data_IF_238960035157
#
_entry.id   IF_238960035157
#
_cell.length_a   1.000
_cell.length_b   1.000
_cell.length_c   1.000
_cell.angle_alpha   90.00
_cell.angle_beta   90.00
_cell.angle_gamma   90.00
#
_symmetry.space_group_name_H-M   'P 1'
#
loop_
_entity.id
_entity.type
_entity.pdbx_description
1 polymer ?
#
# COMPACT_ATOMS: atom_id res chain seq x y z
N UNK A 1 8.15 -11.55 6.29
CA UNK A 1 6.20 -12.07 6.51
C UNK A 1 5.68 -12.71 6.86
N UNK A 2 6.29 -14.44 6.82
CA UNK A 2 5.81 -15.34 7.53
C UNK A 2 5.46 -15.20 9.27
N UNK A 3 6.57 -14.59 9.58
CA UNK A 3 6.35 -14.66 11.19
C UNK A 3 5.48 -13.15 11.34
N UNK A 4 4.94 -12.26 11.09
CA UNK A 4 3.64 -11.33 10.60
C UNK A 4 2.76 -11.77 11.52
N UNK A 5 2.10 -12.89 10.96
CA UNK A 5 0.90 -13.56 11.31
C UNK A 5 1.40 -14.76 12.49
N UNK A 6 2.48 -14.61 13.14
CA UNK A 6 2.44 -15.10 14.56
C UNK A 6 2.55 -14.13 15.79
N UNK A 7 2.25 -12.69 15.63
CA UNK A 7 2.30 -11.26 16.33
C UNK A 7 0.76 -11.39 16.64
N UNK A 8 0.50 -11.77 18.07
CA UNK A 8 -0.44 -12.05 18.70
C UNK A 8 -1.94 -11.01 18.06
N UNK A 9 -1.29 -9.66 18.39
CA UNK A 9 -2.20 -8.74 17.83
C UNK A 9 -2.64 -8.45 16.47
N UNK A 10 -2.08 -9.31 15.23
CA UNK A 10 -2.52 -8.74 14.62
C UNK A 10 -3.25 -10.20 13.69
N UNK A 11 -2.69 -11.39 14.63
CA UNK A 11 -3.61 -12.37 14.38
C UNK A 11 -4.92 -12.48 14.28
N UNK A 12 -5.30 -11.27 15.47
CA UNK A 12 -6.99 -11.67 16.15
C UNK A 12 -7.23 -10.59 14.75
N UNK A 13 -6.66 -9.56 14.45
CA UNK A 13 -7.30 -8.68 13.30
C UNK A 13 -7.48 -8.96 12.08
N UNK A 14 -6.68 -10.33 11.92
CA UNK A 14 -6.70 -11.38 10.64
C UNK A 14 -7.87 -11.87 10.10
N UNK A 15 -8.74 -12.61 11.46
CA UNK A 15 -9.71 -13.17 11.44
C UNK A 15 -10.72 -12.13 11.13
N UNK A 16 -10.82 -10.79 11.15
CA UNK A 16 -12.04 -10.06 11.41
C UNK A 16 -11.77 -8.76 9.88
N UNK A 17 -10.66 -8.57 9.63
CA UNK A 17 -10.35 -7.75 8.82
C UNK A 17 -9.43 -8.61 7.88
N UNK A 18 -9.56 -8.08 6.04
CA UNK A 18 -8.91 -8.38 5.12
C UNK A 18 -7.40 -7.80 5.53
N UNK A 19 -6.15 -8.66 4.47
CA UNK A 19 -5.22 -8.13 4.05
C UNK A 19 -5.14 -7.08 2.88
N UNK A 20 -4.48 -6.02 2.78
CA UNK A 20 -4.68 -5.44 1.46
C UNK A 20 -3.17 -5.39 0.70
N UNK A 21 -3.98 -6.03 -0.89
CA UNK A 21 -2.71 -5.46 -1.80
C UNK A 21 -2.99 -4.76 -2.42
N UNK A 22 -1.49 -3.10 -2.27
CA UNK A 22 -1.59 -2.75 -2.70
C UNK A 22 -0.49 -2.38 -3.86
N UNK A 23 -0.99 -2.19 -5.15
CA UNK A 23 -0.37 -2.23 -6.24
C UNK A 23 -0.26 -0.94 -7.09
N UNK A 24 0.87 -0.59 -7.42
CA UNK A 24 1.09 0.72 -7.99
C UNK A 24 2.44 0.51 -8.36
N UNK A 25 2.51 1.72 -9.68
CA UNK A 25 4.37 1.59 -10.28
C UNK A 25 4.81 3.43 -9.78
N UNK A 26 6.10 3.60 -9.86
CA UNK A 26 6.81 4.70 -9.70
C UNK A 26 8.01 4.75 -10.64
N UNK A 27 7.86 5.88 -10.87
CA UNK A 27 9.18 6.13 -12.18
C UNK A 27 10.35 6.77 -11.34
N UNK A 28 11.41 6.76 -11.75
CA UNK A 28 12.98 7.02 -10.64
C UNK A 28 13.64 7.73 -12.31
N UNK A 29 13.59 8.83 -12.32
CA UNK A 29 14.31 9.42 -13.41
C UNK A 29 15.79 8.87 -13.06
N UNK A 30 16.60 9.02 -14.33
CA UNK A 30 18.18 9.05 -14.31
C UNK A 30 18.41 9.45 -15.59
N UNK A 31 20.32 10.14 -15.43
CA UNK A 31 20.59 11.09 -16.11
C UNK A 31 21.81 9.77 -17.72
N UNK A 32 22.03 8.99 -17.07
CA UNK A 32 22.70 7.83 -18.12
C UNK A 32 21.92 7.17 -18.88
N UNK A 33 22.33 6.48 -19.86
CA UNK A 33 21.47 5.82 -20.65
C UNK A 33 22.21 4.64 -21.18
N UNK A 34 23.00 4.43 -20.22
CA UNK A 34 23.51 2.68 -19.98
C UNK A 34 22.95 1.97 -18.86
N UNK A 35 22.03 2.41 -18.19
CA UNK A 35 21.78 1.18 -17.56
C UNK A 35 20.82 0.72 -17.87
N UNK A 36 20.59 -0.60 -17.70
CA UNK A 36 19.85 -1.55 -18.36
C UNK A 36 18.10 -1.07 -18.41
N UNK A 37 17.14 -1.41 -19.46
CA UNK A 37 16.02 -1.35 -19.38
C UNK A 37 15.84 0.50 -18.90
N UNK A 38 16.69 1.45 -19.01
CA UNK A 38 16.30 2.75 -18.91
C UNK A 38 15.54 2.95 -19.95
N UNK A 39 14.66 4.09 -19.72
CA UNK A 39 14.07 4.45 -21.40
C UNK A 39 13.47 5.83 -20.70
N UNK A 40 13.00 6.50 -22.52
CA UNK A 40 11.81 7.55 -21.77
C UNK A 40 10.79 7.40 -21.61
N UNK A 41 9.68 7.74 -20.68
CA UNK A 41 8.74 7.91 -20.18
C UNK A 41 7.93 9.04 -19.87
N UNK A 42 6.33 8.92 -20.12
CA UNK A 42 5.69 9.84 -19.71
C UNK A 42 5.45 9.54 -18.57
N UNK A 43 5.50 11.05 -17.66
CA UNK A 43 5.68 11.32 -16.25
C UNK A 43 4.48 12.27 -16.27
N UNK A 44 3.53 11.83 -15.64
CA UNK A 44 1.76 12.31 -15.37
C UNK A 44 1.91 12.81 -14.19
N UNK A 45 2.93 12.96 -13.30
CA UNK A 45 3.24 13.99 -12.49
C UNK A 45 4.17 15.12 -13.07
N UNK A 46 4.77 15.31 -14.17
CA UNK A 46 5.80 16.12 -13.97
C UNK A 46 6.47 16.56 -13.14
N UNK A 47 7.03 15.57 -12.42
CA UNK A 47 8.14 15.54 -11.18
C UNK A 47 9.35 16.56 -10.95
N UNK A 48 9.68 17.01 -12.75
CA UNK A 48 10.61 17.86 -13.30
C UNK A 48 10.43 18.77 -14.43
N UNK A 49 9.22 18.99 -14.33
CA UNK A 49 8.45 19.86 -15.33
C UNK A 49 8.03 19.81 -16.82
N UNK A 50 8.80 18.55 -16.81
CA UNK A 50 8.57 17.77 -18.11
C UNK A 50 7.61 16.72 -18.65
N UNK A 51 7.09 16.69 -19.52
CA UNK A 51 6.31 15.74 -19.95
C UNK A 51 6.92 14.11 -20.21
N UNK A 52 8.42 14.16 -20.35
CA UNK A 52 9.09 12.83 -21.10
C UNK A 52 9.79 12.61 -19.94
N UNK A 53 10.80 11.61 -19.16
CA UNK A 53 11.78 11.43 -18.95
C UNK A 53 12.28 10.47 -18.58
N UNK A 54 13.73 10.29 -19.34
CA UNK A 54 14.53 9.23 -19.08
C UNK A 54 14.62 8.51 -17.61
N UNK A 55 13.49 7.40 -17.73
CA UNK A 55 14.24 6.63 -16.22
C UNK A 55 13.83 5.47 -16.27
N UNK A 56 13.69 4.62 -14.95
CA UNK A 56 13.79 3.42 -14.88
C UNK A 56 12.08 3.30 -14.29
N UNK A 57 11.25 2.45 -14.83
CA UNK A 57 9.65 2.35 -14.11
C UNK A 57 10.05 0.92 -13.27
N UNK A 58 9.43 1.04 -12.38
CA UNK A 58 9.21 -0.10 -11.01
C UNK A 58 7.85 -0.20 -10.33
N UNK A 59 6.85 -1.77 -11.14
CA UNK A 59 5.88 -1.85 -10.24
C UNK A 59 5.80 -2.51 -9.08
N UNK A 60 5.49 -1.98 -7.91
CA UNK A 60 5.67 -2.32 -6.58
C UNK A 60 4.25 -3.21 -6.07
N UNK A 61 4.20 -3.82 -5.52
CA UNK A 61 3.33 -4.32 -4.76
C UNK A 61 3.50 -4.70 -3.40
N UNK A 62 2.67 -3.90 -2.20
CA UNK A 62 3.02 -3.91 -1.10
C UNK A 62 1.79 -4.94 -0.02
N UNK A 63 1.92 -5.62 0.57
CA UNK A 63 0.99 -5.91 1.62
C UNK A 63 0.65 -5.01 2.73
N UNK A 64 -0.47 -4.43 3.11
CA UNK A 64 -1.01 -3.98 4.35
C UNK A 64 -1.99 -4.73 5.25
N UNK A 65 -1.30 -4.27 6.63
CA UNK A 65 -2.01 -5.28 7.42
C UNK A 65 -2.32 -4.40 8.32
N UNK A 66 -3.66 -5.01 8.89
CA UNK A 66 -4.66 -3.94 9.99
C UNK A 66 -3.85 -4.05 11.17
N UNK A 67 -4.44 -3.11 11.97
CA UNK A 67 -3.92 -2.79 13.27
C UNK A 67 -4.34 -1.80 14.01
N UNK A 68 -4.82 -1.89 14.95
CA UNK A 68 -5.39 -0.70 15.95
C UNK A 68 -5.08 0.31 15.67
N UNK A 69 -5.78 1.42 15.61
CA UNK A 69 -5.05 2.97 15.95
C UNK A 69 -4.77 3.18 17.58
N UNK A 70 -3.17 3.19 17.71
CA UNK A 70 -2.46 3.94 18.97
C UNK A 70 -3.36 5.07 19.58
N UNK A 71 -4.37 5.93 19.05
CA UNK A 71 -4.96 7.02 19.69
C UNK A 71 -6.75 6.70 20.07
N UNK A 72 -7.04 5.90 18.94
CA UNK A 72 -8.06 5.22 18.69
C UNK A 72 -8.39 3.62 18.75
N UNK A 73 -8.41 2.76 20.02
CA UNK A 73 -8.19 1.60 19.84
C UNK A 73 -9.33 0.90 19.50
N UNK A 74 -10.77 1.94 18.75
CA UNK A 74 -11.79 0.97 18.42
C UNK A 74 -11.61 1.22 17.00
N UNK A 75 -10.86 2.10 16.19
CA UNK A 75 -10.18 1.96 15.01
C UNK A 75 -9.63 0.93 14.79
N UNK A 76 -9.30 0.39 13.22
CA UNK A 76 -8.38 0.23 12.61
C UNK A 76 -7.93 0.71 11.35
N UNK A 77 -6.48 0.55 11.42
CA UNK A 77 -6.02 1.31 10.51
C UNK A 77 -5.04 -0.09 9.44
N UNK A 78 -4.45 0.47 8.44
CA UNK A 78 -3.35 -0.50 7.87
C UNK A 78 -2.21 0.16 8.01
N UNK A 79 -0.98 -0.38 8.65
CA UNK A 79 0.60 -0.63 8.47
C UNK A 79 0.84 -1.04 6.93
N UNK A 80 1.57 -0.73 6.10
CA UNK A 80 2.06 -1.29 4.55
C UNK A 80 3.34 -1.88 4.53
N UNK A 81 3.70 -2.98 4.50
CA UNK A 81 5.37 -4.00 4.12
C UNK A 81 5.03 -3.83 2.50
N UNK A 82 6.48 -3.37 2.18
CA UNK A 82 6.55 -3.84 0.54
C UNK A 82 7.38 -5.23 0.40
N UNK A 83 6.14 -5.54 -0.49
CA UNK A 83 6.47 -7.11 -0.81
C UNK A 83 7.39 -7.44 -1.83
N UNK A 84 7.07 -6.58 -2.96
CA UNK A 84 8.34 -6.63 -4.14
C UNK A 84 8.21 -5.41 -5.20
N UNK A 85 9.37 -5.10 -5.35
CA UNK A 85 9.37 -4.26 -6.12
C UNK A 85 10.41 -4.41 -7.41
N UNK A 86 9.85 -4.16 -8.50
CA UNK A 86 10.19 -5.35 -10.01
C UNK A 86 10.51 -4.00 -10.86
N UNK A 87 12.11 -3.95 -11.42
CA UNK A 87 11.89 -3.57 -12.76
C UNK A 87 11.11 -3.43 -14.05
N UNK A 88 10.63 -2.71 -14.47
CA UNK A 88 9.63 -3.04 -16.08
C UNK A 88 10.56 -2.97 -16.89
N UNK A 89 10.92 -4.24 -17.65
CA UNK A 89 11.35 -3.99 -18.66
C UNK A 89 10.27 -3.82 -20.25
N UNK A 90 10.58 -2.98 -20.68
CA UNK A 90 10.12 -2.27 -22.37
C UNK A 90 9.45 -3.71 -23.01
N UNK A 91 10.22 -4.21 -22.78
CA UNK A 91 10.29 -5.95 -24.08
C UNK A 91 9.92 -6.72 -23.61
N UNK A 92 9.83 -6.83 -22.55
CA UNK A 92 9.09 -7.84 -21.16
C UNK A 92 7.84 -8.04 -21.03
N UNK A 93 7.45 -8.71 -19.65
CA UNK A 93 5.84 -8.43 -19.49
C UNK A 93 5.59 -7.18 -18.96
N UNK A 94 3.95 -7.14 -19.00
CA UNK A 94 3.43 -6.20 -18.97
C UNK A 94 3.02 -5.73 -18.12
N UNK A 95 3.31 -4.37 -17.14
CA UNK A 95 3.07 -4.31 -15.99
C UNK A 95 1.62 -4.59 -15.17
N UNK A 96 1.19 -5.11 -16.41
CA UNK A 96 -0.21 -5.74 -15.51
C UNK A 96 0.08 -7.14 -15.51
N UNK A 97 0.65 -8.03 -16.41
CA UNK A 97 1.10 -9.12 -15.79
C UNK A 97 2.27 -8.86 -15.12
N UNK A 98 3.19 -7.99 -14.55
CA UNK A 98 3.89 -8.62 -13.72
C UNK A 98 3.43 -8.12 -11.88
N UNK A 99 2.16 -6.93 -12.44
CA UNK A 99 1.45 -6.72 -10.86
C UNK A 99 0.64 -7.92 -10.37
N UNK A 100 -0.19 -9.02 -11.13
CA UNK A 100 -0.60 -9.94 -10.75
C UNK A 100 0.25 -11.40 -10.41
N UNK A 101 1.55 -11.62 -11.29
CA UNK A 101 2.51 -12.57 -11.02
C UNK A 101 3.45 -12.30 -9.40
N UNK A 102 3.19 -10.79 -9.22
CA UNK A 102 3.74 -9.89 -7.74
C UNK A 102 2.29 -10.62 -6.77
N UNK A 103 1.28 -10.63 -7.07
CA UNK A 103 -0.15 -10.90 -6.25
C UNK A 103 -0.35 -12.62 -6.01
N UNK A 104 0.07 -13.18 -7.04
CA UNK A 104 0.29 -14.69 -6.89
C UNK A 104 0.84 -15.20 -6.22
N UNK A 105 2.10 -14.90 -6.24
CA UNK A 105 3.17 -15.16 -5.16
C UNK A 105 3.21 -14.36 -3.53
N UNK A 106 2.84 -12.96 -3.53
CA UNK A 106 2.18 -12.71 -2.31
C UNK A 106 0.75 -13.62 -1.50
N UNK A 107 -0.02 -13.72 -2.50
CA UNK A 107 -0.53 -14.98 -2.37
C UNK A 107 -0.84 -16.62 -1.75
N UNK A 108 0.77 -16.66 -2.27
CA UNK A 108 1.02 -18.38 -2.10
C UNK A 108 1.88 -18.22 -0.63
N UNK A 109 2.70 -17.02 0.30
CA UNK A 109 3.07 -17.09 1.23
C UNK A 109 1.76 -16.31 2.60
N UNK A 110 0.70 -15.38 1.87
CA UNK A 110 0.13 -15.19 3.36
C UNK A 110 -0.93 -16.69 3.49
N UNK A 111 -1.40 -16.90 2.25
CA UNK A 111 -2.19 -18.84 2.17
C UNK A 111 -3.39 -18.51 1.89
N UNK A 112 -4.44 -19.11 1.38
CA UNK A 112 -6.08 -18.93 0.66
C UNK A 112 -6.54 -18.58 1.57
N UNK A 113 -6.73 -19.08 2.96
CA UNK A 113 -7.52 -19.05 3.99
C UNK A 113 -7.50 -17.11 4.45
N UNK A 114 -6.72 -16.66 4.06
CA UNK A 114 -6.73 -15.13 4.16
C UNK A 114 -7.93 -14.24 3.26
N UNK A 115 -8.74 -13.75 3.97
CA UNK A 115 -9.67 -12.33 2.74
C UNK A 115 -8.73 -12.02 2.57
N UNK A 116 -8.78 -11.42 1.58
CA UNK A 116 -7.54 -10.22 0.39
C UNK A 116 -8.58 -9.28 -0.33
N UNK A 117 -8.41 -8.18 -0.16
CA UNK A 117 -8.93 -6.90 -1.10
C UNK A 117 -7.18 -6.20 -1.93
N UNK A 118 -7.24 -6.54 -2.67
CA UNK A 118 -6.73 -5.95 -3.70
C UNK A 118 -7.01 -4.63 -4.66
N UNK A 119 -6.23 -3.97 -4.26
CA UNK A 119 -6.28 -2.01 -4.44
C UNK A 119 -5.11 -1.74 -5.29
N UNK A 120 -5.71 -0.87 -6.37
CA UNK A 120 -5.13 -0.15 -7.27
C UNK A 120 -5.31 1.02 -7.99
N UNK A 121 -5.16 1.78 -8.39
CA UNK A 121 -5.50 2.78 -9.41
C UNK A 121 -6.09 2.78 -10.71
N UNK A 122 -6.46 3.43 -11.11
CA UNK A 122 -7.48 3.64 -12.71
C UNK A 122 -6.65 2.71 -13.65
N UNK A 123 -5.50 2.95 -13.77
CA UNK A 123 -4.80 2.04 -15.02
C UNK A 123 -4.61 0.42 -14.72
N UNK A 124 -4.47 0.41 -13.57
CA UNK A 124 -4.31 -1.47 -13.62
C UNK A 124 -5.53 -2.36 -13.54
N UNK A 125 -6.97 -1.48 -13.24
CA UNK A 125 -8.60 -2.43 -13.79
C UNK A 125 -8.08 -2.94 -15.00
N UNK A 126 -7.49 -3.86 -15.58
CA UNK A 126 -7.24 -4.49 -16.70
C UNK A 126 -6.77 -6.53 -16.75
N UNK A 127 -7.14 -7.07 -18.64
CA UNK A 127 -7.21 -8.44 -18.65
C UNK A 127 -6.24 -8.95 -17.22
N UNK A 128 -4.56 -8.56 -16.89
CA UNK A 128 -4.63 -10.04 -15.89
C UNK A 128 -4.75 -9.75 -14.69
N UNK A 129 -4.33 -8.71 -14.06
CA UNK A 129 -5.07 -7.94 -12.82
C UNK A 129 -6.11 -8.67 -12.40
N UNK A 130 -7.34 -8.41 -13.57
CA UNK A 130 -8.62 -8.39 -13.35
C UNK A 130 -8.76 -10.15 -13.12
N UNK A 131 -8.48 -10.94 -13.85
CA UNK A 131 -7.66 -12.21 -14.26
C UNK A 131 -7.06 -12.91 -13.23
N UNK A 132 -6.15 -12.43 -11.61
CA UNK A 132 -5.67 -12.89 -11.01
C UNK A 132 -7.17 -12.50 -9.97
N UNK A 133 -7.59 -11.75 -9.64
CA UNK A 133 -8.85 -11.39 -9.12
C UNK A 133 -10.03 -12.81 -8.93
N UNK A 134 -10.29 -12.80 -10.45
CA UNK A 134 -11.60 -13.81 -10.83
C UNK A 134 -10.78 -15.23 -10.38
N UNK A 135 -9.72 -15.57 -10.20
CA UNK A 135 -9.51 -16.61 -10.09
C UNK A 135 -9.49 -17.22 -8.65
N UNK A 136 -9.01 -16.47 -7.48
CA UNK A 136 -9.28 -16.39 -6.27
C UNK A 136 -10.22 -15.73 -5.80
N UNK A 137 -11.00 -17.27 -4.93
CA UNK A 137 -12.29 -16.97 -4.13
C UNK A 137 -12.34 -15.83 -2.92
N UNK A 138 -10.59 -16.26 -2.14
CA UNK A 138 -10.26 -15.49 -1.25
C UNK A 138 -9.82 -13.68 -1.52
N UNK A 139 -10.19 -13.33 -2.74
CA UNK A 139 -9.62 -12.08 -3.29
C UNK A 139 -10.82 -11.52 -3.97
N UNK A 140 -11.08 -10.31 -3.25
CA UNK A 140 -11.52 -8.91 -3.52
C UNK A 140 -11.06 -8.06 -4.02
N UNK A 141 -11.90 -7.17 -4.69
CA UNK A 141 -11.94 -6.07 -5.62
C UNK A 141 -11.77 -4.78 -5.40
N UNK A 142 -11.03 -3.93 -4.65
CA UNK A 142 -11.39 -1.99 -4.47
C UNK A 142 -10.59 -1.69 -5.45
N UNK A 143 -11.07 -0.70 -6.57
CA UNK A 143 -9.90 0.36 -7.33
C UNK A 143 -10.84 1.57 -7.53
N UNK A 144 -10.02 2.50 -8.04
CA UNK A 144 -10.44 3.66 -8.53
C UNK A 144 -10.63 3.47 -10.33
N UNK A 145 -11.81 3.70 -11.05
CA UNK A 145 -11.98 3.23 -12.49
C UNK A 145 -12.11 4.53 -13.07
N UNK A 146 -11.50 4.49 -14.66
CA UNK A 146 -11.55 5.53 -15.43
C UNK A 146 -13.52 5.81 -15.68
N UNK A 147 -13.27 7.09 -15.97
CA UNK A 147 -14.51 7.88 -15.51
C UNK A 147 -15.77 7.25 -17.03
N UNK A 148 -14.71 7.45 -17.88
CA UNK A 148 -15.04 6.51 -19.61
C UNK A 148 -15.68 5.15 -18.92
N UNK A 149 -15.77 4.72 -17.94
CA UNK A 149 -15.65 3.43 -18.00
C UNK A 149 -17.59 2.96 -18.33
N UNK A 150 -17.50 2.01 -19.12
CA UNK A 150 -18.95 1.59 -19.35
C UNK A 150 -19.96 1.25 -18.23
N UNK A 151 -20.76 1.54 -17.86
CA UNK A 151 -21.94 1.03 -16.94
C UNK A 151 -23.06 0.64 -17.77
N UNK A 152 -23.90 -0.67 -16.74
CA UNK A 152 -25.02 -1.25 -17.09
C UNK A 152 -25.67 -1.76 -16.27
N UNK A 153 -27.54 -1.43 -16.36
CA UNK A 153 -27.73 -2.05 -15.48
C UNK A 153 -27.95 -3.29 -15.42
N UNK A 154 -28.48 -4.59 -14.16
CA UNK A 154 -28.54 -5.86 -14.18
C UNK A 154 -29.07 -5.97 -15.43
N UNK A 155 -29.20 -7.27 -15.80
CA UNK A 155 -29.68 -7.99 -17.19
C UNK A 155 -31.41 -8.49 -16.05
N UNK A 156 -31.99 -8.13 -17.03
CA UNK A 156 -33.35 -8.66 -16.89
C UNK A 156 -34.05 -9.78 -17.52
N UNK A 157 -34.56 -10.29 -16.83
CA UNK A 157 -35.09 -12.21 -17.53
C UNK A 157 -36.45 -11.65 -18.46
N UNK A 158 -36.36 -11.59 -19.43
CA UNK A 158 -37.67 -11.19 -20.55
C UNK A 158 -38.46 -12.03 -20.64
N UNK A 159 -38.44 -13.70 -20.38
CA UNK A 159 -39.24 -14.93 -20.09
C UNK A 159 -38.98 -15.23 -21.99
N UNK A 160 -38.47 -14.86 -23.23
CA UNK A 160 -38.05 -15.62 -24.46
C UNK A 160 -37.43 -16.35 -24.37
N UNK A 161 -37.94 -16.99 -25.22
CA UNK A 161 -36.66 -18.34 -25.25
C UNK A 161 -35.32 -17.74 -26.11
N UNK A 162 -34.33 -18.27 -25.70
CA UNK A 162 -32.94 -18.15 -25.95
C UNK A 162 -31.74 -17.28 -24.42
N UNK A 163 -30.80 -17.26 -24.59
CA UNK A 163 -30.10 -17.15 -23.74
C UNK A 163 -29.76 -15.24 -23.57
N UNK A 164 -30.22 -15.21 -22.10
CA UNK A 164 -30.58 -13.72 -21.47
C UNK A 164 -29.49 -13.26 -22.17
N UNK A 165 -29.51 -11.75 -21.83
CA UNK A 165 -28.25 -10.88 -22.08
C UNK A 165 -27.40 -10.70 -20.84
N UNK A 166 -26.27 -10.31 -20.96
CA UNK A 166 -25.22 -10.45 -20.46
C UNK A 166 -25.40 -8.99 -19.52
N UNK A 167 -25.87 -7.79 -20.00
CA UNK A 167 -26.26 -6.56 -19.68
C UNK A 167 -27.18 -6.21 -19.87
N UNK A 168 -27.74 -5.17 -19.09
CA UNK A 168 -28.81 -4.34 -19.21
C UNK A 168 -28.53 -3.20 -19.96
N UNK A 169 -29.76 -2.19 -19.65
CA UNK A 169 -29.01 -0.78 -20.47
C UNK A 169 -28.10 -0.24 -20.05
N UNK A 170 -27.24 0.70 -21.08
CA UNK A 170 -26.27 1.61 -20.50
C UNK A 170 -27.02 2.75 -20.04
N UNK A 171 -26.15 3.07 -18.58
CA UNK A 171 -26.73 4.44 -17.88
C UNK A 171 -24.87 5.41 -17.69
N UNK A 172 -25.14 6.22 -17.65
CA UNK A 172 -23.82 7.00 -17.40
C UNK A 172 -23.98 7.11 -15.93
N UNK A 173 -22.29 7.59 -15.50
CA UNK A 173 -22.02 7.88 -14.29
C UNK A 173 -23.11 8.74 -13.68
N UNK A 174 -23.58 9.78 -13.87
CA UNK A 174 -24.19 11.14 -13.61
C UNK A 174 -25.64 10.54 -13.05
N UNK A 175 -26.15 9.60 -13.58
CA UNK A 175 -27.02 8.62 -13.00
C UNK A 175 -27.04 8.11 -11.34
N UNK A 176 -25.91 8.18 -11.09
CA UNK A 176 -25.85 7.53 -10.11
C UNK A 176 -25.82 8.72 -8.93
N UNK A 177 -27.28 8.22 -7.95
CA UNK A 177 -27.73 9.20 -7.01
C UNK A 177 -26.91 9.37 -6.12
N UNK A 178 -26.10 10.59 -5.52
CA UNK A 178 -25.58 11.35 -4.91
C UNK A 178 -26.26 11.18 -3.01
N UNK A 179 -26.42 10.11 -1.82
CA UNK A 179 -27.13 10.06 -0.66
C UNK A 179 -26.33 10.56 0.40
N UNK A 180 -24.91 10.35 0.44
CA UNK A 180 -24.24 10.61 0.93
C UNK A 180 -23.32 11.99 1.21
N UNK A 181 -22.77 12.44 1.96
CA UNK A 181 -22.25 13.83 1.48
C UNK A 181 -21.61 14.74 3.08
N UNK A 182 -20.62 15.20 3.00
CA UNK A 182 -19.63 15.84 4.11
C UNK A 182 -19.90 17.55 3.54
N UNK A 183 -18.66 18.00 4.29
CA UNK A 183 -18.51 19.62 3.90
C UNK A 183 -17.86 20.08 2.03
N UNK A 184 -17.01 18.41 1.75
CA UNK A 184 -16.11 17.82 0.88
C UNK A 184 -16.96 17.85 -0.35
N UNK A 185 -17.60 17.04 -0.02
CA UNK A 185 -17.97 15.84 -0.90
C UNK A 185 -19.17 14.99 -0.99
N UNK A 186 -19.37 14.59 -1.99
CA UNK A 186 -21.24 14.14 -2.15
C UNK A 186 -20.62 12.77 -2.94
N UNK A 187 -20.84 11.66 -2.15
CA UNK A 187 -20.84 9.98 -2.85
C UNK A 187 -22.34 9.28 -3.02
N UNK A 188 -22.07 8.55 -4.23
CA UNK A 188 -23.44 7.46 -4.13
C UNK A 188 -22.71 6.39 -4.63
N UNK A 189 -23.58 5.44 -4.75
CA UNK A 189 -23.48 3.68 -5.23
C UNK A 189 -24.69 3.02 -5.57
N UNK A 190 -24.26 2.38 -6.60
CA UNK A 190 -25.22 1.23 -7.33
C UNK A 190 -24.60 0.35 -7.38
N UNK A 191 -25.54 -1.01 -7.39
CA UNK A 191 -24.98 -2.14 -8.09
C UNK A 191 -25.57 -2.64 -9.57
N UNK A 192 -24.31 -2.36 -10.16
CA UNK A 192 -24.41 -2.68 -11.79
C UNK A 192 -23.81 -3.67 -12.49
N UNK A 193 -23.65 -3.76 -13.99
CA UNK A 193 -22.81 -4.76 -14.42
C UNK A 193 -21.65 -3.50 -15.28
N UNK A 194 -20.65 -4.27 -15.09
CA UNK A 194 -19.21 -3.21 -16.44
C UNK A 194 -18.45 -4.62 -17.29
N UNK A 195 -17.63 -4.07 -18.25
CA UNK A 195 -16.61 -5.38 -18.77
C UNK A 195 -15.60 -5.23 -18.22
N UNK A 196 -15.29 -5.23 -17.27
CA UNK A 196 -14.33 -5.34 -16.16
C UNK A 196 -14.03 -7.01 -15.95
N UNK A 197 -14.96 -6.71 -14.73
CA UNK A 197 -15.20 -8.45 -14.35
C UNK A 197 -16.50 -9.31 -14.51
N UNK A 198 -17.05 -8.84 -15.39
CA UNK A 198 -18.28 -9.73 -15.97
C UNK A 198 -18.89 -10.27 -15.23
N UNK A 199 -19.08 -9.95 -13.92
CA UNK A 199 -19.98 -9.87 -12.38
C UNK A 199 -20.98 -8.44 -12.47
N UNK A 200 -21.37 -8.64 -11.57
CA UNK A 200 -22.52 -7.52 -10.80
C UNK A 200 -21.65 -7.19 -9.98
N UNK A 201 -20.87 -6.24 -9.62
CA UNK A 201 -19.91 -4.84 -9.10
C UNK A 201 -21.02 -3.73 -8.14
N UNK A 202 -20.43 -3.66 -7.10
CA UNK A 202 -20.60 -1.90 -6.70
C UNK A 202 -20.08 -0.93 -7.44
N UNK A 203 -20.25 0.16 -7.96
CA UNK A 203 -19.64 1.42 -8.45
C UNK A 203 -20.35 2.29 -7.32
N UNK A 204 -19.27 3.03 -6.73
CA UNK A 204 -19.09 4.08 -6.04
C UNK A 204 -18.67 5.40 -6.94
N UNK A 205 -19.55 6.41 -7.00
CA UNK A 205 -19.43 7.77 -7.49
C UNK A 205 -18.96 8.72 -6.64
N UNK A 206 -17.71 8.87 -6.43
CA UNK A 206 -17.59 10.32 -5.96
C UNK A 206 -17.43 11.79 -6.71
N UNK A 207 -17.74 12.90 -6.00
CA UNK A 207 -18.03 14.22 -6.47
C UNK A 207 -17.56 15.05 -5.33
N UNK A 208 -15.99 15.62 -5.34
CA UNK A 208 -15.48 16.77 -4.74
C UNK A 208 -16.17 17.89 -5.30
N UNK A 209 -16.39 19.03 -4.52
CA UNK A 209 -16.96 20.63 -4.73
C UNK A 209 -15.58 21.30 -5.69
N UNK A 210 -14.53 21.10 -5.37
CA UNK A 210 -13.77 21.39 -6.25
C UNK A 210 -12.62 20.66 -7.42
N UNK A 211 -12.74 19.54 -7.27
CA UNK A 211 -11.62 18.57 -8.14
C UNK A 211 -12.21 17.36 -9.06
N UNK A 212 -13.86 17.77 -9.53
CA UNK A 212 -14.21 16.91 -10.11
C UNK A 212 -14.41 15.50 -9.05
N UNK A 213 -15.29 14.77 -10.79
CA UNK A 213 -15.94 13.36 -10.59
C UNK A 213 -14.83 12.40 -10.35
N UNK A 214 -14.90 11.24 -9.41
CA UNK A 214 -14.16 9.55 -9.86
C UNK A 214 -15.47 8.61 -9.61
N UNK A 215 -14.78 7.57 -9.99
CA UNK A 215 -15.33 6.19 -10.23
C UNK A 215 -14.53 5.54 -9.57
N UNK A 216 -15.25 4.44 -8.26
CA UNK A 216 -14.87 3.52 -7.79
C UNK A 216 -15.12 2.23 -8.06
N UNK A 217 -14.55 1.07 -8.40
CA UNK A 217 -15.53 -0.29 -7.88
C UNK A 217 -15.23 -1.07 -7.32
N UNK A 218 -16.13 -1.77 -6.50
CA UNK A 218 -15.83 -2.78 -5.42
C UNK A 218 -16.62 -4.00 -5.74
N UNK A 219 -16.20 -4.95 -5.71
CA UNK A 219 -16.70 -6.65 -5.46
C UNK A 219 -17.32 -7.05 -4.44
N UNK A 220 -17.01 -6.42 -3.05
CA UNK A 220 -18.05 -6.67 -1.97
C UNK A 220 -19.15 -5.62 -2.18
N UNK A 221 -19.68 -6.21 -1.09
CA UNK A 221 -21.02 -4.79 -0.51
C UNK A 221 -20.56 -4.20 0.83
N UNK A 222 -20.95 -2.90 0.86
CA UNK A 222 -20.81 -2.42 2.16
C UNK A 222 -20.99 -3.36 3.46
N UNK A 223 -22.02 -3.76 3.31
CA UNK A 223 -21.96 -4.92 4.47
C UNK A 223 -20.70 -6.24 4.67
N UNK A 224 -20.32 -6.20 4.13
CA UNK A 224 -19.42 -7.23 4.11
C UNK A 224 -17.79 -7.28 4.24
N UNK A 225 -17.99 -5.68 3.75
CA UNK A 225 -16.51 -4.76 4.61
C UNK A 225 -16.77 -4.70 5.64
N UNK A 226 -15.28 -4.99 6.34
CA UNK A 226 -15.36 -3.99 8.46
C UNK A 226 -15.36 -3.15 8.24
N UNK A 227 -15.63 -2.37 9.85
CA UNK A 227 -15.65 -0.86 9.42
C UNK A 227 -14.25 -0.69 10.26
N UNK A 228 -13.61 0.39 9.50
CA UNK A 228 -12.08 0.34 10.03
C UNK A 228 -12.41 1.92 10.94
N UNK A 229 -13.28 2.41 10.74
CA UNK A 229 -13.67 3.61 12.35
C UNK A 229 -14.41 3.38 12.64
N UNK A 230 -15.47 3.54 14.26
CA UNK A 230 -16.68 3.26 14.35
C UNK A 230 -17.40 4.61 13.58
N UNK A 231 -17.41 5.90 13.47
CA UNK A 231 -18.02 6.74 13.66
C UNK A 231 -18.11 6.82 11.99
N UNK A 232 -18.05 6.37 10.99
CA UNK A 232 -17.62 6.23 9.59
C UNK A 232 -19.05 5.24 9.05
N UNK A 233 -20.19 6.03 8.47
CA UNK A 233 -21.13 5.03 8.16
C UNK A 233 -21.90 5.24 5.81
N UNK A 234 -22.11 4.37 5.86
CA UNK A 234 -22.52 4.50 4.77
C UNK A 234 -21.52 3.91 3.73
N UNK A 235 -21.59 4.92 2.86
CA UNK A 235 -21.05 4.43 1.48
C UNK A 235 -19.40 4.85 1.70
N UNK A 236 -19.38 5.56 2.51
CA UNK A 236 -17.66 5.89 2.43
C UNK A 236 -16.85 4.74 3.10
N UNK A 237 -17.31 3.80 3.97
CA UNK A 237 -16.81 2.61 3.75
C UNK A 237 -16.10 1.90 2.68
N UNK A 238 -16.12 1.59 1.61
CA UNK A 238 -15.26 1.61 0.75
C UNK A 238 -14.48 2.42 -0.04
N UNK A 239 -14.39 4.13 0.20
CA UNK A 239 -13.70 4.49 0.01
C UNK A 239 -12.39 4.97 1.53
N UNK A 240 -12.60 4.61 2.30
CA UNK A 240 -11.82 4.22 3.94
C UNK A 240 -10.85 3.45 3.17
N UNK A 241 -11.28 2.03 2.56
CA UNK A 241 -10.27 1.25 2.44
C UNK A 241 -9.83 1.56 1.17
N UNK A 242 -10.60 2.33 0.31
CA UNK A 242 -9.28 2.64 -1.10
C UNK A 242 -8.39 3.65 -0.15
N UNK A 243 -8.43 4.52 0.51
CA UNK A 243 -7.51 5.88 0.90
C UNK A 243 -6.68 5.01 1.82
N UNK A 244 -6.67 3.52 1.92
CA UNK A 244 -4.91 2.72 2.40
C UNK A 244 -4.67 2.67 1.58
N UNK A 245 -4.65 2.82 -0.09
CA UNK A 245 -3.45 2.43 -0.90
C UNK A 245 -2.94 3.74 -0.79
N UNK A 246 -3.20 5.02 -0.48
CA UNK A 246 -2.42 6.05 -0.05
C UNK A 246 -0.82 5.94 0.58
N UNK A 247 -0.58 4.45 1.13
CA UNK A 247 0.37 4.01 1.97
C UNK A 247 1.70 3.73 0.76
N UNK A 248 1.08 3.64 -0.35
CA UNK A 248 1.69 3.27 -1.12
C UNK A 248 2.56 4.58 -1.67
N UNK A 249 2.02 5.47 -2.30
CA UNK A 249 2.38 6.98 -2.76
C UNK A 249 3.24 7.16 -1.46
N UNK A 250 2.99 7.32 -0.18
CA UNK A 250 3.67 7.73 1.03
C UNK A 250 5.12 6.90 1.04
N UNK A 251 4.96 5.39 0.84
CA UNK A 251 6.05 4.65 1.08
C UNK A 251 7.21 5.17 -0.32
N UNK A 252 6.45 5.07 -1.65
CA UNK A 252 7.32 6.18 -2.57
C UNK A 252 8.16 7.59 -2.54
N UNK A 253 7.24 8.24 -2.05
CA UNK A 253 7.79 9.29 -1.93
C UNK A 253 8.81 9.18 -0.77
N UNK A 254 8.87 8.42 0.42
CA UNK A 254 10.00 7.79 1.63
C UNK A 254 10.96 6.84 0.90
N UNK A 255 10.72 6.22 0.09
CA UNK A 255 12.06 5.53 -0.27
C UNK A 255 12.64 6.28 -1.03
N UNK A 256 12.43 7.25 -2.40
CA UNK A 256 13.33 8.41 -2.62
C UNK A 256 13.31 9.39 -2.06
N UNK A 257 13.35 9.61 -1.56
CA UNK A 257 13.77 10.81 -0.56
C UNK A 257 14.39 10.51 0.33
N UNK A 258 14.68 9.49 1.00
CA UNK A 258 15.29 9.22 2.32
C UNK A 258 16.19 7.65 2.15
N UNK A 259 15.73 7.28 1.33
CA UNK A 259 16.23 5.68 1.02
C UNK A 259 17.25 5.42 0.40
N UNK A 260 17.21 6.62 -0.36
CA UNK A 260 18.74 6.36 -1.78
C UNK A 260 17.89 5.76 -3.19
N UNK A 261 16.79 5.61 -3.73
CA UNK A 261 16.22 4.64 -4.28
C UNK A 261 16.69 4.91 -5.82
N UNK A 262 16.82 6.31 -5.83
CA UNK A 262 17.41 6.73 -6.91
C UNK A 262 18.72 6.68 -7.22
N UNK A 263 19.69 6.44 -6.38
CA UNK A 263 21.28 6.97 -6.14
C UNK A 263 22.24 6.08 -6.94
N UNK A 264 21.35 4.57 -7.32
CA UNK A 264 22.58 3.45 -7.36
C UNK A 264 23.06 3.96 -9.16
N UNK A 265 24.14 3.37 -8.49
CA UNK A 265 25.22 3.55 -9.86
C UNK A 265 25.25 2.13 -10.31
N UNK A 266 24.84 0.85 -10.14
CA UNK A 266 24.93 -0.57 -10.63
C UNK A 266 24.47 -0.19 -11.62
N UNK A 267 24.77 -1.12 -12.80
CA UNK A 267 23.99 -0.34 -13.91
C UNK A 267 22.65 -1.84 -14.32
N UNK A 268 22.88 -2.81 -14.23
CA UNK A 268 22.22 -4.13 -14.39
C UNK A 268 21.10 -4.28 -13.27
N UNK A 269 20.13 -4.93 -14.04
CA UNK A 269 18.85 -5.17 -13.53
C UNK A 269 19.08 -5.69 -12.34
N UNK A 270 19.12 -7.03 -12.12
CA UNK A 270 19.48 -7.62 -10.98
C UNK A 270 20.07 -6.99 -9.75
N UNK A 271 21.38 -6.82 -10.08
CA UNK A 271 22.16 -5.72 -9.37
C UNK A 271 21.25 -4.33 -9.02
N UNK A 272 20.36 -3.72 -9.53
CA UNK A 272 19.48 -2.30 -8.97
C UNK A 272 18.15 -3.29 -8.00
N UNK A 273 17.37 -4.02 -8.68
CA UNK A 273 16.84 -4.72 -7.88
C UNK A 273 17.16 -5.46 -6.27
N UNK A 274 18.13 -5.40 -6.14
CA UNK A 274 18.92 -6.37 -5.75
C UNK A 274 19.43 -5.07 -4.66
N UNK A 275 19.49 -4.02 -4.55
CA UNK A 275 20.04 -2.66 -4.16
C UNK A 275 18.67 -2.65 -3.41
N UNK A 276 17.37 -2.82 -3.86
CA UNK A 276 16.16 -1.83 -3.93
C UNK A 276 15.62 -2.90 -3.10
N UNK A 277 15.76 -4.19 -3.03
CA UNK A 277 15.26 -5.66 -2.00
C UNK A 277 16.12 -5.10 -0.74
N UNK A 278 17.34 -4.40 -0.42
CA UNK A 278 18.23 -4.47 0.62
C UNK A 278 17.61 -3.24 1.28
N UNK A 279 17.22 -2.45 0.82
CA UNK A 279 16.30 -1.05 1.04
C UNK A 279 15.08 -1.20 1.92
N UNK A 280 14.36 -2.06 0.71
CA UNK A 280 12.89 -2.29 1.45
C UNK A 280 12.81 -3.16 2.40
N UNK A 281 13.89 -4.25 2.82
CA UNK A 281 14.01 -4.78 3.88
C UNK A 281 14.35 -3.93 5.38
N UNK A 282 15.57 -2.91 4.41
CA UNK A 282 15.76 -1.79 6.08
C UNK A 282 14.47 -0.91 6.37
N UNK A 283 13.44 -0.59 5.19
CA UNK A 283 12.50 0.21 5.27
C UNK A 283 11.48 -1.11 6.11
N UNK A 284 10.94 -1.94 6.39
CA UNK A 284 10.51 -2.84 6.54
C UNK A 284 10.81 -2.99 8.28
N UNK A 285 12.02 -3.31 8.21
CA UNK A 285 12.45 -3.07 9.38
C UNK A 285 12.15 -1.73 10.47
N UNK A 286 12.28 -1.02 9.87
CA UNK A 286 11.70 0.52 11.05
C UNK A 286 10.44 0.53 10.50
N UNK A 287 9.55 -0.09 10.14
CA UNK A 287 7.90 -0.18 10.32
C UNK A 287 7.85 -1.51 11.27
N UNK A 288 8.57 -2.44 11.36
CA UNK A 288 8.11 -3.59 12.62
C UNK A 288 8.60 -3.38 13.37
N UNK A 289 10.00 -2.84 13.72
CA UNK A 289 10.77 -2.66 15.67
C UNK A 289 9.41 -2.12 16.37
N UNK A 290 9.11 -0.86 15.96
CA UNK A 290 7.85 0.02 17.01
C UNK A 290 6.83 -1.07 17.51
N UNK A 291 6.55 -2.17 16.58
CA UNK A 291 5.15 -3.04 16.57
C UNK A 291 5.56 -4.13 17.67
N UNK A 292 6.98 -4.81 17.38
CA UNK A 292 7.48 -5.65 18.09
C UNK A 292 7.65 -5.37 19.57
N UNK A 293 8.49 -3.85 19.69
CA UNK A 293 9.67 -3.89 21.11
C UNK A 293 8.41 -2.78 21.62
N UNK A 294 8.02 -3.02 23.05
CA UNK A 294 7.44 -1.64 23.36
C UNK A 294 8.47 -0.96 23.43
N UNK A 295 9.85 -0.48 23.62
CA UNK A 295 10.31 0.48 23.71
C UNK A 295 10.56 1.30 22.62
N UNK A 296 9.64 0.71 21.49
CA UNK A 296 9.36 1.86 20.37
C UNK A 296 8.47 2.52 19.60
N UNK A 297 7.34 1.92 20.87
CA UNK A 297 6.23 2.38 20.01
C UNK A 297 5.85 3.64 20.17
N UNK A 298 6.29 4.86 20.51
CA UNK A 298 6.21 6.23 20.35
C UNK A 298 6.92 6.72 19.21
N UNK A 299 7.35 5.34 17.91
CA UNK A 299 7.62 5.73 16.56
C UNK A 299 7.18 5.74 16.00
N UNK A 300 5.90 4.75 16.48
CA UNK A 300 4.80 4.31 15.54
C UNK A 300 3.93 5.52 14.89
N UNK A 301 3.70 5.49 13.61
CA UNK A 301 3.09 7.20 12.67
C UNK A 301 3.75 7.66 12.51
N UNK A 302 5.37 7.75 12.63
CA UNK A 302 6.21 9.12 12.39
C UNK A 302 6.94 8.98 10.82
N UNK A 303 6.99 10.03 10.42
CA UNK A 303 7.76 10.20 8.87
C UNK A 303 9.00 9.85 9.16
N UNK A 304 9.75 10.06 10.41
CA UNK A 304 11.33 10.19 10.46
C UNK A 304 12.12 9.13 11.56
N UNK A 305 11.24 8.10 11.66
CA UNK A 305 11.75 6.94 12.30
C UNK A 305 12.77 6.08 12.01
N UNK A 306 13.30 6.39 10.61
CA UNK A 306 14.62 6.00 10.30
C UNK A 306 15.98 6.34 10.82
N UNK A 307 15.46 8.01 11.44
CA UNK A 307 16.37 8.94 11.72
C UNK A 307 16.65 8.75 13.23
N UNK A 308 15.18 8.45 14.04
CA UNK A 308 15.24 7.93 15.36
C UNK A 308 15.77 6.75 15.53
N UNK A 309 15.44 5.61 14.96
CA UNK A 309 16.15 4.26 15.13
C UNK A 309 17.57 4.54 14.62
N UNK A 310 18.12 5.16 13.79
CA UNK A 310 19.48 5.61 13.85
C UNK A 310 19.98 5.57 14.43
N UNK A 311 19.68 6.95 15.24
CA UNK A 311 20.17 7.37 15.96
C UNK A 311 20.00 6.89 17.61
N UNK A 312 19.44 6.05 18.12
CA UNK A 312 19.28 5.03 19.15
C UNK A 312 20.29 4.30 19.00
N UNK A 313 19.94 3.35 17.88
CA UNK A 313 21.31 2.00 17.26
C UNK A 313 22.80 2.89 17.64
N UNK A 314 22.76 4.01 17.07
CA UNK A 314 24.11 4.69 17.18
C UNK A 314 24.54 4.90 18.60
N UNK A 315 23.67 5.23 19.27
CA UNK A 315 23.80 6.04 20.95
C UNK A 315 24.35 4.60 21.55
N UNK A 316 23.32 3.45 21.41
CA UNK A 316 23.37 1.84 21.90
C UNK A 316 25.10 1.37 21.29
N UNK A 317 25.12 1.40 20.35
CA UNK A 317 26.87 1.35 19.56
C UNK A 317 27.39 1.53 20.45
N UNK A 318 27.54 3.28 20.29
CA UNK A 318 28.36 4.03 21.55
C UNK A 318 29.00 3.73 22.94
N UNK A 319 27.60 3.49 23.82
CA UNK A 319 27.48 3.55 25.19
C UNK A 319 28.11 1.89 25.43
N UNK A 320 27.58 0.63 24.72
CA UNK A 320 28.15 -0.33 24.36
C UNK A 320 29.65 -0.69 24.54
N UNK A 321 29.89 0.37 22.87
CA UNK A 321 31.54 0.22 23.17
C UNK A 321 32.47 1.01 23.96
N UNK A 322 31.69 1.74 25.06
CA UNK A 322 32.43 2.40 25.76
C UNK A 322 32.55 1.70 27.27
N UNK A 323 30.77 0.95 27.41
CA UNK A 323 31.07 0.55 28.40
C UNK A 323 31.81 -1.21 28.44
N UNK A 324 32.16 -1.87 27.11
CA UNK A 324 33.48 -2.97 27.51
C UNK A 324 34.57 -1.96 27.16
N UNK A 325 34.79 -1.04 26.83
CA UNK A 325 36.23 -0.42 26.94
C UNK A 325 36.99 -0.15 28.53
N UNK A 326 35.36 0.53 28.84
CA UNK A 326 35.61 0.70 30.64
C UNK A 326 35.92 -0.31 31.05
N UNK A 327 35.17 -1.58 30.71
CA UNK A 327 35.30 -3.01 31.87
C UNK A 327 36.77 -3.55 31.81
N UNK A 328 37.31 -3.12 30.20
CA UNK A 328 38.97 -3.36 30.27
C UNK A 328 40.12 -2.86 30.97
N UNK A 329 39.60 -1.65 31.26
CA UNK A 329 40.84 -0.71 32.29
C UNK A 329 40.00 -0.31 33.61
N UNK A 330 41.49 -0.69 34.66
CA UNK A 330 41.41 -0.64 35.84
C UNK A 330 40.28 0.36 36.35
N UNK A 331 40.26 1.72 36.15
CA UNK A 331 39.14 2.87 36.02
C UNK A 331 37.89 2.56 35.83
N UNK A 332 37.40 1.41 36.07
CA UNK A 332 35.74 0.79 36.11
C UNK A 332 34.91 1.32 36.74
N UNK A 333 34.78 1.60 37.91
CA UNK A 333 34.01 2.40 38.80
C UNK A 333 33.80 3.59 38.08
N UNK A 334 34.43 4.59 38.21
CA UNK A 334 34.13 5.70 37.93
C UNK A 334 33.49 6.35 36.41
N UNK A 335 34.17 5.72 35.29
CA UNK A 335 32.99 6.04 34.07
C UNK A 335 31.83 4.87 33.95
N UNK A 336 31.78 3.69 35.05
CA UNK A 336 30.68 3.22 34.94
C UNK A 336 29.67 3.75 35.85
N UNK A 337 30.11 5.14 37.01
CA UNK A 337 29.17 5.62 37.46
C UNK A 337 29.19 6.89 36.82
N UNK A 338 29.70 6.80 35.90
CA UNK A 338 29.61 8.73 34.55
C UNK A 338 28.39 7.67 33.96
N UNK A 339 28.35 7.03 33.35
CA UNK A 339 26.92 6.16 32.40
C UNK A 339 25.86 5.92 32.66
N UNK A 340 25.93 5.83 34.54
CA UNK A 340 24.39 5.82 34.91
C UNK A 340 24.05 6.93 35.82
N UNK A 341 24.81 8.27 35.78
CA UNK A 341 24.47 9.55 36.18
C UNK A 341 24.01 9.97 34.34
N UNK A 342 24.48 9.51 33.68
CA UNK A 342 23.99 10.39 32.30
C UNK A 342 22.69 9.49 31.52
N UNK A 343 22.76 8.27 32.22
CA UNK A 343 21.57 7.75 31.84
C UNK A 343 20.25 8.26 32.39
N UNK A 344 20.33 8.34 33.99
CA UNK A 344 19.35 8.88 34.69
C UNK A 344 18.90 10.26 34.58
N UNK A 345 20.04 11.12 33.97
CA UNK A 345 19.30 12.22 33.47
C UNK A 345 18.90 12.37 32.45
N UNK A 346 18.64 11.14 31.69
CA UNK A 346 18.17 11.56 30.22
C UNK A 346 16.73 11.22 31.02
N UNK A 347 16.25 10.66 31.79
CA UNK A 347 14.55 10.70 32.74
C UNK A 347 14.13 11.68 33.28
N UNK A 348 15.02 12.25 33.73
CA UNK A 348 14.25 13.69 34.37
C UNK A 348 13.80 14.82 33.84
N UNK A 349 14.24 14.62 32.51
CA UNK A 349 13.90 16.40 31.07
C UNK A 349 12.93 15.44 30.20
N UNK A 350 11.97 14.48 30.20
CA UNK A 350 10.86 14.31 29.61
C UNK A 350 9.46 14.84 30.23
#
# INVERSE_FOLDING_TARGET
MRQLFKLPHLTELLEEYPLLFLVDDTLQPKFGKKFEHVKILHDHARHLGKEFVNAHDFVTLAVAFPMHDPAEPQSVHYFMVPFACRMYQPEGDSKLKMAAELAERALKIVGQQQHIIFECDSWYPKKDVLNFVKNHDNVDFIANIRKDTALYQLPQRTGKRGRPRKYGEKFKATEIVLTDQDDHYAVGMTKCMTKLLGQAVWVIRSQSRHEGERLFISTLPLQDLPKLTPHQTGFWRVLDYYNQRWKIETYFYEIKKFWSFGSYQVRSQNKIEGLHFIANLAYLLTQLLPQIQPAWQELQGRGARKNALSRAISKERIFTSLAQAAQKHQNSEIILQFILEVGSRTQKNS
#
